data_IF_202958033089
#
_entry.id   IF_202958033089
#
_cell.length_a   1.000
_cell.length_b   1.000
_cell.length_c   1.000
_cell.angle_alpha   90.00
_cell.angle_beta   90.00
_cell.angle_gamma   90.00
#
_symmetry.space_group_name_H-M   'P 1'
#
loop_
_entity.id
_entity.type
_entity.pdbx_description
1 polymer ?
#
# COMPACT_ATOMS: atom_id res chain seq x y z
N UNK A 1 2.36 4.52 26.16
CA UNK A 1 1.76 3.05 25.61
C UNK A 1 2.55 2.03 24.40
N UNK A 2 3.59 1.51 24.96
CA UNK A 2 3.41 1.05 23.31
C UNK A 2 3.14 -0.35 23.31
N UNK A 3 2.62 -0.18 22.79
CA UNK A 3 1.20 -1.14 22.53
C UNK A 3 1.60 -2.43 22.16
N UNK A 4 2.24 -3.52 23.12
CA UNK A 4 2.61 -4.84 22.63
C UNK A 4 1.27 -5.54 21.86
N UNK A 5 2.03 -5.74 20.21
CA UNK A 5 0.51 -6.27 19.91
C UNK A 5 1.03 -5.95 18.39
N UNK A 6 0.28 -6.50 17.04
CA UNK A 6 0.72 -6.77 16.26
C UNK A 6 -0.28 -5.59 15.20
N UNK A 7 0.36 -5.05 14.22
CA UNK A 7 -0.56 -3.85 13.44
C UNK A 7 -0.42 -3.90 12.09
N UNK A 8 -1.98 -3.46 11.43
CA UNK A 8 -2.20 -4.05 9.81
C UNK A 8 -1.77 -2.40 8.97
N UNK A 9 -0.80 -2.88 8.54
CA UNK A 9 -0.42 -2.17 7.37
C UNK A 9 -0.90 -2.07 6.14
N UNK A 10 -1.71 -0.94 5.75
CA UNK A 10 -1.91 -1.06 4.05
C UNK A 10 -1.39 0.01 3.45
N UNK A 11 -0.79 0.05 1.64
CA UNK A 11 -0.76 1.01 0.96
C UNK A 11 -1.57 0.22 -0.27
N UNK A 12 -2.06 1.65 -0.95
CA UNK A 12 -3.21 1.37 -1.93
C UNK A 12 -2.88 2.27 -2.88
N UNK A 13 -2.51 1.55 -4.36
CA UNK A 13 -1.76 2.77 -5.40
C UNK A 13 -3.12 3.50 -6.02
N UNK A 14 -2.75 5.08 -6.20
CA UNK A 14 -3.32 6.01 -6.53
C UNK A 14 -4.50 6.05 -8.00
N UNK A 15 -4.16 5.49 -9.14
CA UNK A 15 -4.69 5.56 -10.14
C UNK A 15 -5.18 4.18 -10.29
N UNK A 16 -5.24 2.66 -9.98
CA UNK A 16 -5.60 1.09 -10.07
C UNK A 16 -6.41 0.72 -9.16
N UNK A 17 -6.70 1.34 -8.03
CA UNK A 17 -6.92 0.99 -6.51
C UNK A 17 -6.15 -0.16 -6.03
N UNK A 18 -5.69 -0.40 -6.09
CA UNK A 18 -4.89 -2.11 -5.74
C UNK A 18 -4.27 -1.83 -4.35
N UNK A 19 -4.67 -2.69 -3.66
CA UNK A 19 -4.45 -2.52 -2.61
C UNK A 19 -3.13 -3.71 -2.09
N UNK A 20 -2.53 -3.23 -1.48
CA UNK A 20 -1.23 -3.91 -0.42
C UNK A 20 -1.41 -3.76 1.01
N UNK A 21 -1.68 -5.12 1.70
CA UNK A 21 -1.83 -4.86 3.31
C UNK A 21 -0.77 -6.08 3.40
N UNK A 22 -1.06 -5.75 5.19
CA UNK A 22 0.92 -6.98 5.63
C UNK A 22 0.33 -6.91 7.62
N UNK A 23 0.91 -7.82 8.02
CA UNK A 23 0.54 -7.75 9.42
C UNK A 23 2.37 -7.61 9.85
N UNK A 24 2.22 -6.36 10.66
CA UNK A 24 3.63 -6.18 10.78
C UNK A 24 3.81 -6.15 12.75
N UNK A 25 4.72 -6.77 13.27
CA UNK A 25 4.60 -7.59 14.39
C UNK A 25 4.57 -6.43 15.99
N UNK A 26 5.23 -5.33 15.07
CA UNK A 26 5.14 -4.14 15.85
C UNK A 26 4.21 -2.81 15.36
N UNK A 27 4.77 -1.58 16.35
CA UNK A 27 4.11 0.02 15.92
C UNK A 27 5.36 0.60 15.82
N UNK A 28 6.80 0.31 15.78
CA UNK A 28 8.18 0.90 15.32
C UNK A 28 8.31 1.16 14.30
N UNK A 29 8.68 2.72 14.12
CA UNK A 29 8.91 3.41 12.52
C UNK A 29 9.75 2.14 11.79
N UNK A 30 10.95 1.17 12.35
CA UNK A 30 11.65 0.37 12.09
C UNK A 30 10.55 -0.59 11.31
N UNK A 31 10.07 -1.23 11.80
CA UNK A 31 9.28 -2.54 11.32
C UNK A 31 8.39 -2.16 10.74
N UNK A 32 7.53 -0.90 10.62
CA UNK A 32 6.76 -0.25 9.67
C UNK A 32 7.36 -0.07 8.24
N UNK A 33 8.34 0.37 8.22
CA UNK A 33 9.95 0.77 7.20
C UNK A 33 10.06 -0.54 6.44
N UNK A 34 10.16 -1.47 7.26
CA UNK A 34 10.95 -2.77 6.95
C UNK A 34 9.68 -3.29 6.11
N UNK A 35 8.53 -4.15 6.52
CA UNK A 35 6.99 -4.14 5.34
C UNK A 35 6.92 -3.38 4.58
N UNK A 36 7.07 -2.29 4.81
CA UNK A 36 6.78 -1.04 3.59
C UNK A 36 8.38 -1.52 2.09
N UNK A 37 9.07 -1.96 2.73
CA UNK A 37 10.41 -2.40 1.50
C UNK A 37 9.42 -3.47 1.01
N UNK A 38 9.20 -5.08 1.76
CA UNK A 38 8.59 -5.94 1.52
C UNK A 38 7.67 -5.72 0.45
N UNK A 39 6.64 -4.67 0.35
CA UNK A 39 5.72 -4.80 0.06
C UNK A 39 6.55 -3.74 -1.64
N UNK A 40 7.11 -3.05 -1.41
CA UNK A 40 7.46 -2.42 -2.83
C UNK A 40 8.46 -2.92 -3.42
N UNK A 41 9.54 -4.41 -2.64
CA UNK A 41 10.78 -4.72 -3.34
C UNK A 41 10.50 -5.44 -4.52
N UNK A 42 9.43 -6.41 -5.02
CA UNK A 42 8.74 -6.81 -5.63
C UNK A 42 8.28 -6.28 -7.49
N UNK A 43 7.81 -4.87 -7.11
CA UNK A 43 7.41 -3.75 -8.20
C UNK A 43 8.57 -3.33 -8.90
N UNK A 44 8.30 -3.03 -10.04
CA UNK A 44 9.10 -2.45 -11.10
C UNK A 44 9.59 -1.28 -10.54
N UNK A 45 10.58 -0.38 -10.99
CA UNK A 45 11.23 0.73 -10.23
C UNK A 45 9.88 1.96 -10.56
N UNK A 46 9.04 1.87 -12.35
CA UNK A 46 8.63 2.57 -12.63
C UNK A 46 7.07 2.50 -11.97
N UNK A 47 6.98 1.67 -11.17
CA UNK A 47 5.55 1.30 -10.53
C UNK A 47 5.73 2.17 -8.92
N UNK A 48 7.11 2.50 -8.34
CA UNK A 48 7.39 2.89 -7.15
C UNK A 48 7.78 4.30 -7.19
N UNK A 49 7.18 5.34 -8.08
CA UNK A 49 7.32 6.58 -8.39
C UNK A 49 7.41 7.41 -6.85
N UNK A 50 6.88 7.33 -6.41
CA UNK A 50 6.36 8.10 -5.20
C UNK A 50 5.25 7.41 -3.99
N UNK A 51 5.55 7.74 -2.87
CA UNK A 51 4.91 7.23 -1.85
C UNK A 51 4.50 8.31 -0.66
N UNK A 52 2.84 8.48 -0.54
CA UNK A 52 2.44 9.71 0.01
C UNK A 52 1.85 9.22 1.26
N UNK A 53 2.81 9.96 2.56
CA UNK A 53 2.60 9.31 3.86
C UNK A 53 1.66 10.53 4.48
N UNK A 54 1.63 10.08 5.87
CA UNK A 54 0.72 10.38 6.60
C UNK A 54 1.40 11.64 7.69
N UNK A 55 1.06 12.34 8.46
CA UNK A 55 2.01 13.11 9.34
C UNK A 55 2.35 12.55 10.57
N UNK A 56 1.83 10.98 10.85
CA UNK A 56 1.77 10.59 11.60
C UNK A 56 3.47 9.98 12.65
N UNK A 57 3.33 9.95 13.42
CA UNK A 57 4.92 9.64 14.34
C UNK A 57 5.95 8.35 13.58
N UNK A 58 4.84 6.90 12.79
CA UNK A 58 5.69 6.30 12.20
C UNK A 58 5.79 6.45 11.01
N UNK A 59 5.98 7.43 10.55
CA UNK A 59 6.75 7.56 9.35
C UNK A 59 8.18 8.60 9.59
N UNK A 60 8.38 8.45 10.74
CA UNK A 60 9.80 9.10 11.14
C UNK A 60 10.96 8.36 10.10
N UNK A 61 11.28 7.02 9.80
CA UNK A 61 12.07 6.56 9.00
C UNK A 61 11.93 6.92 7.92
N UNK A 62 10.87 7.34 7.01
CA UNK A 62 10.46 7.31 5.46
C UNK A 62 11.88 7.44 4.33
N UNK A 63 13.12 8.31 4.97
CA UNK A 63 14.00 8.63 4.41
C UNK A 63 14.30 6.83 3.71
N UNK A 64 14.29 5.81 4.60
CA UNK A 64 14.85 4.74 4.16
C UNK A 64 14.23 4.21 2.68
N UNK A 65 12.77 4.82 2.27
CA UNK A 65 12.32 4.30 1.31
C UNK A 65 12.75 5.24 -0.20
N UNK A 66 13.59 6.27 0.40
CA UNK A 66 14.17 7.02 -0.64
C UNK A 66 15.40 6.37 -0.80
N UNK A 67 16.21 5.94 0.29
CA UNK A 67 17.59 5.40 0.29
C UNK A 67 18.10 4.01 -0.86
N UNK A 68 16.74 3.59 0.25
CA UNK A 68 16.76 1.97 -0.69
C UNK A 68 15.80 2.10 -2.46
N UNK A 69 14.44 1.79 -2.50
CA UNK A 69 14.16 1.23 -4.02
C UNK A 69 14.21 3.02 -4.39
N UNK A 70 14.25 3.87 -3.79
CA UNK A 70 14.75 5.08 -4.63
C UNK A 70 13.24 6.04 -4.80
N UNK A 71 12.41 5.48 -3.82
CA UNK A 71 11.14 6.25 -4.17
C UNK A 71 11.08 7.81 -3.70
N UNK A 72 10.30 8.88 -4.38
CA UNK A 72 10.01 9.91 -3.63
C UNK A 72 8.76 9.85 -2.60
N UNK A 73 9.58 10.85 -1.64
CA UNK A 73 7.95 10.63 -0.30
C UNK A 73 7.56 12.53 -0.56
N UNK A 74 6.78 12.12 -0.19
CA UNK A 74 5.26 13.28 -0.18
C UNK A 74 4.09 13.02 0.92
N UNK A 75 4.45 14.35 1.45
CA UNK A 75 3.75 14.08 2.96
C UNK A 75 2.11 14.47 2.12
N UNK A 76 1.38 14.51 3.31
CA UNK A 76 -0.38 14.93 2.87
C UNK A 76 0.07 16.15 3.69
N UNK A 77 -0.39 17.27 3.19
CA UNK A 77 -1.12 18.69 3.46
C UNK A 77 -1.81 18.24 5.23
N UNK A 78 -1.31 18.95 6.10
CA UNK A 78 -2.45 19.02 7.34
C UNK A 78 -4.03 19.11 7.01
N UNK A 79 -4.16 18.24 7.82
CA UNK A 79 -6.13 18.11 7.65
C UNK A 79 -6.70 18.24 6.41
N UNK A 80 -5.93 18.10 5.30
CA UNK A 80 -6.57 17.06 3.72
C UNK A 80 -7.07 15.86 4.24
N UNK A 81 -8.41 15.50 4.50
CA UNK A 81 -8.41 13.95 4.43
C UNK A 81 -8.81 13.63 3.35
N UNK A 82 -9.33 14.91 2.26
CA UNK A 82 -9.79 14.14 0.88
C UNK A 82 -8.75 13.68 0.63
N UNK A 83 -6.87 13.55 -0.02
CA UNK A 83 -6.35 13.31 -0.62
C UNK A 83 -6.02 12.04 -0.41
N UNK A 84 -6.68 11.26 0.64
CA UNK A 84 -7.00 10.40 0.83
C UNK A 84 -7.84 9.29 0.91
N UNK A 85 -9.44 9.39 0.34
CA UNK A 85 -10.37 9.22 -0.08
C UNK A 85 -10.26 7.87 -0.13
N UNK A 86 -9.02 7.70 -1.29
CA UNK A 86 -9.67 5.92 -1.29
C UNK A 86 -8.40 4.97 -1.11
N UNK A 87 -7.73 5.00 0.07
CA UNK A 87 -7.25 4.68 0.87
C UNK A 87 -8.16 4.53 1.72
N UNK A 88 -9.04 5.19 2.48
CA UNK A 88 -9.91 5.38 3.99
C UNK A 88 -11.07 4.56 3.00
N UNK A 89 -11.27 4.30 2.13
CA UNK A 89 -11.90 3.39 1.53
C UNK A 89 -11.72 1.81 1.89
N UNK A 90 -10.52 1.84 1.36
CA UNK A 90 -9.81 0.69 1.26
C UNK A 90 -9.45 -0.56 2.58
N UNK A 91 -8.99 0.85 3.60
CA UNK A 91 -9.25 0.65 5.08
C UNK A 91 -10.34 0.10 5.72
N UNK A 92 -11.54 0.43 4.92
CA UNK A 92 -12.82 0.29 5.85
C UNK A 92 -13.23 -0.16 4.94
N UNK A 93 -12.72 -1.39 4.14
CA UNK A 93 -13.23 -2.48 3.64
C UNK A 93 -12.67 -3.64 4.39
N UNK A 94 -11.20 -3.44 4.83
CA UNK A 94 -10.23 -4.71 5.23
C UNK A 94 -11.14 -4.50 7.16
N UNK A 95 -11.37 -3.38 7.38
CA UNK A 95 -12.25 -3.70 8.67
C UNK A 95 -13.68 -3.75 9.19
N UNK A 96 -13.97 -4.53 7.70
CA UNK A 96 -15.24 -4.99 7.94
C UNK A 96 -15.14 -6.28 8.39
N UNK A 97 -13.83 -7.19 7.79
CA UNK A 97 -13.59 -8.41 8.01
C UNK A 97 -13.32 -8.92 9.63
N UNK A 98 -12.79 -8.27 10.19
CA UNK A 98 -12.11 -8.54 11.67
C UNK A 98 -13.64 -7.97 12.55
N UNK A 99 -13.47 -9.17 13.69
CA UNK A 99 -14.83 -8.30 14.24
C UNK A 99 -14.35 -6.88 14.57
N UNK A 100 -14.70 -6.02 15.43
CA UNK A 100 -14.64 -4.91 15.86
C UNK A 100 -14.12 -4.93 17.20
N UNK A 101 -12.59 -4.75 17.49
CA UNK A 101 -11.91 -4.97 18.49
C UNK A 101 -11.05 -6.03 18.41
N UNK A 102 -11.23 -7.21 17.74
CA UNK A 102 -10.43 -8.18 17.34
C UNK A 102 -9.08 -7.93 17.63
N UNK A 103 -7.87 -8.61 18.22
CA UNK A 103 -5.96 -8.36 18.43
C UNK A 103 -5.98 -8.82 17.24
N UNK A 104 -5.06 -8.15 16.13
CA UNK A 104 -4.41 -8.56 15.46
C UNK A 104 -3.08 -9.38 15.51
N UNK A 105 -3.11 -10.62 15.22
CA UNK A 105 -2.05 -11.52 15.50
C UNK A 105 -1.75 -11.81 13.85
N UNK A 106 0.11 -12.94 14.13
CA UNK A 106 0.42 -12.78 12.95
C UNK A 106 0.12 -14.24 11.76
N UNK A 107 -0.64 -14.90 13.10
CA UNK A 107 -1.10 -16.40 12.28
C UNK A 107 -2.81 -15.67 11.29
N UNK A 108 -3.59 -14.58 11.35
CA UNK A 108 -4.19 -13.87 10.40
C UNK A 108 -3.59 -13.77 9.07
N UNK A 109 -2.30 -13.73 8.62
CA UNK A 109 -1.82 -13.32 7.89
C UNK A 109 -2.12 -13.95 6.16
N UNK A 110 -2.61 -15.04 6.11
CA UNK A 110 -3.43 -16.05 5.13
C UNK A 110 -4.64 -15.46 4.94
N UNK A 111 -5.52 -15.27 6.08
CA UNK A 111 -7.00 -14.22 6.01
C UNK A 111 -7.11 -13.31 5.81
N UNK A 112 -5.93 -12.37 5.93
CA UNK A 112 -5.80 -11.19 5.39
C UNK A 112 -5.65 -11.04 4.27
N UNK A 113 -4.87 -11.79 3.33
CA UNK A 113 -4.40 -12.32 2.18
C UNK A 113 -5.45 -12.29 1.06
N UNK A 114 -6.97 -13.36 1.63
CA UNK A 114 -7.89 -13.54 1.15
C UNK A 114 -8.89 -11.81 1.27
N UNK A 115 -8.76 -11.67 1.77
CA UNK A 115 -9.64 -10.25 2.19
C UNK A 115 -8.65 -9.48 1.11
N UNK A 116 -7.55 -8.75 0.70
CA UNK A 116 -7.08 -8.17 0.04
C UNK A 116 -6.97 -8.80 -1.56
N UNK A 117 -6.76 -10.23 -1.51
CA UNK A 117 -7.21 -10.72 -3.26
C UNK A 117 -8.76 -10.56 -3.64
N UNK A 118 -10.06 -10.88 -2.53
CA UNK A 118 -11.16 -10.26 -2.92
C UNK A 118 -11.39 -9.40 -2.91
N UNK A 119 -10.56 -7.83 -2.78
CA UNK A 119 -10.92 -6.70 -2.71
C UNK A 119 -9.81 -6.14 -3.92
N UNK A 120 -9.49 -6.75 -4.42
CA UNK A 120 -8.35 -6.20 -5.78
C UNK A 120 -9.55 -7.23 -6.98
N UNK A 121 -9.84 -8.14 -7.00
CA UNK A 121 -10.29 -8.71 -7.67
C UNK A 121 -11.95 -8.17 -8.15
N UNK A 122 -12.25 -7.23 -7.25
CA UNK A 122 -13.92 -6.58 -7.24
C UNK A 122 -14.19 -5.69 -8.28
N UNK A 123 -14.58 -5.62 -8.89
CA UNK A 123 -15.09 -4.49 -10.27
C UNK A 123 -15.07 -3.55 -9.67
N UNK A 124 -15.06 -2.35 -10.32
CA UNK A 124 -15.00 -0.74 -9.57
C UNK A 124 -15.64 0.29 -10.49
N UNK A 125 -16.38 0.61 -10.46
CA UNK A 125 -17.02 1.84 -11.51
C UNK A 125 -16.50 2.58 -12.03
N UNK A 126 -15.23 3.08 -11.29
CA UNK A 126 -14.33 4.11 -11.11
C UNK A 126 -12.95 3.60 -11.73
N UNK A 127 -13.14 2.47 -12.30
CA UNK A 127 -11.98 1.37 -13.29
C UNK A 127 -13.13 1.73 -14.79
N UNK A 128 -13.78 2.04 -14.85
CA UNK A 128 -14.63 1.23 -15.93
C UNK A 128 -15.54 -0.16 -15.90
N UNK A 129 -15.48 -0.90 -14.35
CA UNK A 129 -15.76 -2.01 -14.16
C UNK A 129 -14.28 -2.90 -14.12
N UNK A 130 -13.58 -3.04 -14.52
CA UNK A 130 -12.11 -3.29 -14.54
C UNK A 130 -12.08 -3.47 -13.14
N UNK A 131 -11.46 -4.54 -12.72
CA UNK A 131 -10.65 -4.76 -11.29
C UNK A 131 -9.70 -3.98 -10.62
N UNK A 132 -9.15 -3.89 -9.74
CA UNK A 132 -8.15 -2.92 -9.00
C UNK A 132 -6.74 -4.06 -9.75
N UNK A 133 -6.63 -5.43 -9.80
CA UNK A 133 -5.80 -6.26 -10.23
C UNK A 133 -5.26 -6.26 -11.71
N UNK A 134 -6.87 -6.23 -12.56
CA UNK A 134 -6.74 -6.12 -14.05
C UNK A 134 -6.10 -4.84 -14.53
N UNK A 135 -6.36 -3.29 -13.46
CA UNK A 135 -5.80 -2.01 -13.96
C UNK A 135 -4.71 -2.01 -13.64
N UNK A 136 -3.68 -2.28 -12.65
CA UNK A 136 -2.71 -2.92 -12.10
C UNK A 136 -1.70 -2.99 -13.03
N UNK A 137 -1.67 -4.61 -13.51
CA UNK A 137 -1.47 -4.93 -14.37
C UNK A 137 -1.07 -4.67 -16.06
N UNK A 138 -2.19 -3.84 -16.32
CA UNK A 138 -2.53 -3.21 -17.29
C UNK A 138 -1.21 -2.31 -16.99
N UNK A 139 -1.24 -1.36 -16.21
CA UNK A 139 -0.28 -0.48 -16.05
C UNK A 139 1.61 -0.76 -16.15
N UNK A 140 1.39 -1.72 -15.23
CA UNK A 140 2.60 -2.48 -15.46
C UNK A 140 3.36 -2.63 -16.36
N UNK A 141 2.36 -3.13 -17.65
CA UNK A 141 2.76 -3.06 -18.71
C UNK A 141 3.51 -1.80 -19.15
N UNK A 142 2.62 -0.86 -19.12
CA UNK A 142 2.69 0.31 -20.23
C UNK A 142 4.31 1.03 -19.66
N UNK A 143 4.85 0.37 -18.16
CA UNK A 143 6.03 1.09 -17.59
C UNK A 143 7.15 0.16 -17.98
N UNK A 144 7.14 -0.78 -18.50
CA UNK A 144 8.26 -1.77 -18.95
C UNK A 144 7.96 -1.59 -20.19
N UNK A 145 7.17 -1.57 -21.26
CA UNK A 145 6.97 -0.46 -22.34
C UNK A 145 7.80 0.67 -22.87
N UNK A 146 7.77 1.45 -21.37
CA UNK A 146 8.06 2.73 -21.72
C UNK A 146 9.54 2.76 -20.91
N UNK A 147 9.98 1.38 -20.17
CA UNK A 147 11.55 0.84 -20.09
C UNK A 147 12.43 0.95 -20.95
N UNK A 148 11.62 -0.05 -21.99
CA UNK A 148 12.58 -0.68 -23.30
C UNK A 148 12.29 0.19 -24.48
N UNK A 149 11.56 1.31 -24.32
CA UNK A 149 11.87 2.23 -25.69
C UNK A 149 12.81 3.27 -25.69
N UNK A 150 13.26 3.51 -24.07
CA UNK A 150 14.46 4.49 -23.52
C UNK A 150 16.24 4.32 -23.31
N UNK A 151 16.18 2.97 -24.15
CA UNK A 151 17.10 2.37 -23.72
C UNK A 151 18.60 2.48 -25.30
N UNK A 152 17.61 3.09 -26.06
CA UNK A 152 17.92 3.50 -27.48
C UNK A 152 18.75 4.64 -27.65
N UNK A 153 19.69 5.22 -27.12
CA UNK A 153 20.73 5.77 -27.98
C UNK A 153 21.93 5.95 -27.31
#
# INVERSE_FOLDING_TARGET
MIGVGCDLRTEVERKTRFLMAGIVPGRTAGESVGARLAMFSPLPAGARVSVTHDNGTGFARHTRLRDGPGMDTCFADPYSSRRRGSNGNRNGMIRRYPPERSEIRMDMAGELREIVDEADNRPMRVLGYRTPAEAFADELLELQDQQGCCTSK
#
